data_IF_062062855501
#
_entry.id   IF_062062855501
#
_cell.length_a   1.000
_cell.length_b   1.000
_cell.length_c   1.000
_cell.angle_alpha   90.00
_cell.angle_beta   90.00
_cell.angle_gamma   90.00
#
_symmetry.space_group_name_H-M   'P 1'
#
loop_
_entity.id
_entity.type
_entity.pdbx_description
1 polymer ?
#
# COMPACT_ATOMS: atom_id res chain seq x y z
N UNK A 1 -7.95 -43.96 31.04
CA UNK A 1 -6.88 -44.12 30.34
C UNK A 1 -6.50 -43.76 28.48
N UNK A 2 -7.32 -44.45 27.86
CA UNK A 2 -7.37 -44.10 26.54
C UNK A 2 -8.19 -42.63 26.07
N UNK A 3 -8.67 -41.89 26.79
CA UNK A 3 -9.62 -40.67 26.87
C UNK A 3 -8.03 -39.60 26.72
N UNK A 4 -7.11 -39.82 27.62
CA UNK A 4 -5.92 -39.14 27.81
C UNK A 4 -5.01 -39.09 27.31
N UNK A 5 -4.81 -40.73 26.19
CA UNK A 5 -3.73 -40.96 24.87
C UNK A 5 -4.32 -39.76 23.75
N UNK A 6 -5.86 -39.78 23.52
CA UNK A 6 -6.37 -38.96 22.83
C UNK A 6 -6.49 -37.88 22.92
N UNK A 7 -6.51 -36.97 23.83
CA UNK A 7 -6.05 -35.75 24.23
C UNK A 7 -4.67 -35.70 23.54
N UNK A 8 -3.83 -36.13 24.34
CA UNK A 8 -2.34 -35.72 23.91
C UNK A 8 -2.01 -35.92 22.56
N UNK A 9 -2.32 -36.86 21.77
CA UNK A 9 -2.57 -36.94 20.20
C UNK A 9 -2.84 -35.79 19.28
N UNK A 10 -3.74 -35.47 20.39
CA UNK A 10 -4.53 -33.98 19.44
C UNK A 10 -3.86 -32.49 19.80
N UNK A 11 -2.97 -32.66 20.70
CA UNK A 11 -2.59 -31.51 21.28
C UNK A 11 -1.46 -31.57 20.06
N UNK A 12 -0.31 -32.38 20.68
CA UNK A 12 0.30 -32.83 19.52
C UNK A 12 0.24 -32.27 18.29
N UNK A 13 -0.70 -33.12 17.67
CA UNK A 13 -0.87 -32.88 16.00
C UNK A 13 -1.33 -30.92 15.83
N UNK A 14 -2.12 -30.29 16.88
CA UNK A 14 -2.05 -28.94 16.76
C UNK A 14 -1.06 -28.19 16.96
N UNK A 15 -0.03 -28.47 18.03
CA UNK A 15 1.35 -27.88 18.09
C UNK A 15 2.10 -27.90 16.59
N UNK A 16 2.48 -29.30 16.26
CA UNK A 16 2.93 -29.40 14.50
C UNK A 16 2.16 -28.55 13.85
N UNK A 17 0.94 -28.55 13.90
CA UNK A 17 0.10 -27.29 12.70
C UNK A 17 0.77 -26.25 13.39
N UNK A 18 0.45 -25.88 13.90
CA UNK A 18 0.92 -24.10 14.47
C UNK A 18 2.57 -24.23 14.45
N UNK A 19 3.16 -24.91 14.32
CA UNK A 19 4.83 -24.87 13.97
C UNK A 19 5.51 -24.73 12.52
N UNK A 20 4.35 -25.62 12.05
CA UNK A 20 4.57 -25.54 10.27
C UNK A 20 4.34 -24.17 9.72
N UNK A 21 3.08 -23.51 9.83
CA UNK A 21 2.52 -22.62 9.76
C UNK A 21 2.91 -21.16 9.93
N UNK A 22 4.30 -21.25 11.54
CA UNK A 22 4.70 -20.18 11.46
C UNK A 22 6.08 -20.20 10.78
N UNK A 23 6.70 -21.39 10.46
CA UNK A 23 8.43 -21.55 9.57
C UNK A 23 7.19 -21.23 8.17
N UNK A 24 6.16 -21.18 7.70
CA UNK A 24 5.86 -21.04 6.56
C UNK A 24 5.75 -19.18 6.24
N UNK A 25 5.16 -18.55 7.22
CA UNK A 25 5.48 -17.41 7.73
C UNK A 25 6.24 -16.70 7.35
N UNK A 26 7.69 -17.10 8.31
CA UNK A 26 8.73 -16.49 8.23
C UNK A 26 9.86 -16.94 6.97
N UNK A 27 9.70 -17.67 6.69
CA UNK A 27 10.11 -18.11 5.21
C UNK A 27 9.72 -16.97 4.19
N UNK A 28 8.22 -16.52 3.88
CA UNK A 28 7.57 -15.67 2.99
C UNK A 28 8.20 -14.41 3.39
N UNK A 29 8.25 -14.15 4.94
CA UNK A 29 8.82 -12.71 4.83
C UNK A 29 10.38 -12.30 4.32
N UNK A 30 11.11 -13.61 4.86
CA UNK A 30 12.45 -13.12 4.80
C UNK A 30 12.48 -13.13 3.04
N UNK A 31 11.61 -14.02 2.09
CA UNK A 31 11.70 -13.85 0.48
C UNK A 31 11.28 -12.36 -0.02
N UNK A 32 10.37 -11.86 0.80
CA UNK A 32 10.11 -10.19 0.60
C UNK A 32 11.11 -9.39 1.08
N UNK A 33 11.71 -9.89 2.00
CA UNK A 33 13.04 -8.54 2.75
C UNK A 33 13.73 -8.57 1.27
N UNK A 34 14.30 -9.91 1.07
CA UNK A 34 14.79 -9.64 -0.12
C UNK A 34 14.48 -9.42 -1.28
N UNK A 35 13.51 -9.66 -1.63
CA UNK A 35 12.57 -8.36 -2.75
C UNK A 35 13.09 -6.94 -2.73
N UNK A 36 12.51 -6.83 -1.38
CA UNK A 36 12.63 -5.24 -1.00
C UNK A 36 14.24 -4.57 -1.28
N UNK A 37 14.86 -5.09 -0.74
CA UNK A 37 16.37 -5.02 -0.53
C UNK A 37 16.96 -5.14 -2.06
N UNK A 38 16.72 -5.81 -2.63
CA UNK A 38 16.76 -5.78 -4.40
C UNK A 38 16.77 -4.84 -5.15
N UNK A 39 15.36 -4.08 -4.47
CA UNK A 39 14.27 -3.32 -4.99
C UNK A 39 15.04 -1.64 -4.61
N UNK A 40 15.40 -1.86 -2.99
CA UNK A 40 16.25 -0.87 -2.84
C UNK A 40 17.83 0.27 -3.78
N UNK A 41 18.14 -1.00 -4.63
CA UNK A 41 18.77 -0.42 -5.84
C UNK A 41 18.63 0.26 -6.72
N UNK A 42 17.42 0.23 -7.02
CA UNK A 42 16.49 1.17 -8.19
C UNK A 42 15.65 2.14 -7.64
N UNK A 43 15.30 2.11 -6.38
CA UNK A 43 14.15 3.03 -5.82
C UNK A 43 14.95 3.36 -4.32
N UNK A 44 14.77 4.70 -3.86
CA UNK A 44 14.94 5.51 -3.14
C UNK A 44 14.35 5.27 -2.09
N UNK A 45 13.08 4.98 -2.09
CA UNK A 45 12.07 4.43 -1.23
C UNK A 45 10.77 3.07 -2.18
N UNK A 46 11.02 2.47 -1.15
CA UNK A 46 9.84 1.48 -1.65
C UNK A 46 8.72 1.03 -0.82
N UNK A 47 7.89 0.85 -1.13
CA UNK A 47 6.40 0.36 -0.23
C UNK A 47 5.97 -0.73 -1.14
N UNK A 48 5.84 -1.41 0.44
CA UNK A 48 5.28 -2.80 -0.11
C UNK A 48 3.78 -2.66 -0.10
N UNK A 49 2.83 -3.26 -0.66
CA UNK A 49 1.46 -2.95 -0.84
C UNK A 49 0.19 -4.21 -0.59
N UNK A 50 1.56 -5.38 -1.24
CA UNK A 50 1.40 -7.04 -0.75
C UNK A 50 1.89 -7.73 -1.71
N UNK A 51 1.65 -9.33 -0.98
CA UNK A 51 2.45 -10.61 -2.10
C UNK A 51 1.51 -11.16 -2.32
N UNK A 52 2.11 -11.86 -3.40
CA UNK A 52 1.16 -13.13 -4.24
C UNK A 52 2.06 -14.02 -5.09
N UNK A 53 1.92 -15.45 -5.03
CA UNK A 53 2.64 -15.95 -6.33
C UNK A 53 4.20 -15.10 -6.14
N UNK A 54 4.66 -15.65 -4.93
CA UNK A 54 5.87 -14.79 -5.55
C UNK A 54 6.34 -13.60 -6.26
N UNK A 55 5.28 -13.08 -6.33
CA UNK A 55 5.63 -11.48 -6.70
C UNK A 55 5.02 -10.79 -5.38
N UNK A 56 5.88 -9.48 -5.39
CA UNK A 56 5.54 -8.26 -4.64
C UNK A 56 5.31 -6.98 -5.35
N UNK A 57 3.42 -6.75 -5.04
CA UNK A 57 3.57 -5.98 -5.43
C UNK A 57 4.04 -4.65 -4.63
N UNK A 58 3.96 -3.58 -4.68
CA UNK A 58 4.96 -2.46 -4.10
C UNK A 58 4.94 -0.67 -5.22
N UNK A 59 4.84 0.17 -4.17
CA UNK A 59 5.39 1.40 -4.68
C UNK A 59 6.47 1.66 -4.67
N UNK A 60 7.25 1.82 -5.79
CA UNK A 60 8.64 2.50 -6.11
C UNK A 60 8.75 3.22 -6.47
N UNK A 61 9.83 4.52 -5.15
CA UNK A 61 9.69 6.44 -5.43
C UNK A 61 11.23 6.26 -6.06
N UNK A 62 11.61 6.88 -7.46
CA UNK A 62 13.19 6.97 -7.86
C UNK A 62 12.81 8.73 -8.29
N UNK A 63 13.61 9.44 -6.74
CA UNK A 63 14.28 10.43 -7.37
C UNK A 63 14.98 10.90 -8.17
N UNK A 64 16.32 10.23 -8.47
CA UNK A 64 16.77 10.71 -10.08
C UNK A 64 16.17 10.73 -11.28
N UNK A 65 15.23 9.82 -11.02
CA UNK A 65 14.30 9.90 -12.56
C UNK A 65 13.32 11.17 -12.06
N UNK A 66 12.59 11.12 -10.87
CA UNK A 66 11.48 11.80 -10.79
C UNK A 66 10.40 10.83 -11.15
N UNK A 67 10.27 9.81 -10.77
CA UNK A 67 9.62 8.75 -11.06
C UNK A 67 8.44 7.84 -10.12
N UNK A 68 7.19 8.13 -9.82
CA UNK A 68 6.63 6.43 -9.20
C UNK A 68 6.70 5.51 -9.75
N UNK A 69 6.87 4.29 -9.56
CA UNK A 69 6.72 2.86 -10.64
C UNK A 69 5.75 2.28 -9.58
N UNK A 70 4.63 1.83 -10.25
CA UNK A 70 3.46 0.97 -9.11
C UNK A 70 3.52 -0.44 -9.82
N UNK A 71 3.73 -1.26 -8.95
CA UNK A 71 3.93 -2.90 -9.50
C UNK A 71 2.70 -3.25 -8.77
N UNK A 72 1.12 -3.69 -9.51
CA UNK A 72 0.41 -4.30 -8.72
C UNK A 72 0.36 -5.71 -9.53
N UNK A 73 -0.74 -6.60 -9.42
CA UNK A 73 -0.80 -7.82 -10.44
C UNK A 73 -0.94 -7.93 -11.56
N UNK A 74 0.13 -8.05 -12.82
CA UNK A 74 0.09 -7.76 -13.81
C UNK A 74 -0.12 -6.70 -14.50
N UNK A 75 -0.04 -5.46 -13.55
CA UNK A 75 0.14 -4.00 -14.33
C UNK A 75 1.48 -3.22 -13.79
N UNK A 76 1.88 -2.67 -14.73
CA UNK A 76 3.18 -2.11 -13.96
C UNK A 76 2.51 -0.79 -14.66
N UNK A 77 3.07 0.83 -14.27
CA UNK A 77 2.52 1.77 -14.22
C UNK A 77 3.91 2.81 -13.96
N UNK A 78 4.28 3.73 -14.93
CA UNK A 78 5.12 4.65 -14.20
C UNK A 78 4.25 6.14 -13.84
N UNK A 79 4.66 6.68 -13.22
CA UNK A 79 4.00 8.41 -12.92
C UNK A 79 5.19 9.21 -12.67
N UNK A 80 5.43 10.42 -13.62
CA UNK A 80 6.16 11.32 -13.72
C UNK A 80 5.52 12.37 -12.48
N UNK A 81 6.97 12.75 -11.09
CA UNK A 81 6.30 13.10 -10.38
C UNK A 81 5.65 14.42 -10.44
N UNK A 82 5.97 15.22 -11.70
CA UNK A 82 5.81 16.25 -12.15
C UNK A 82 3.87 16.78 -12.44
N UNK A 83 3.93 15.28 -13.24
CA UNK A 83 2.25 15.00 -13.78
C UNK A 83 1.21 15.11 -12.75
N UNK A 84 1.63 14.68 -11.21
CA UNK A 84 0.92 14.16 -10.22
C UNK A 84 0.03 15.96 -10.14
N UNK A 85 -1.24 15.82 -10.01
CA UNK A 85 -1.75 17.13 -9.94
C UNK A 85 -2.36 16.97 -8.57
N UNK A 86 -3.07 15.59 -8.25
CA UNK A 86 -3.75 15.74 -7.02
C UNK A 86 -3.52 13.79 -7.05
N UNK A 87 -3.62 12.98 -5.33
CA UNK A 87 -3.81 12.20 -4.55
C UNK A 87 -4.45 12.16 -3.87
N UNK A 88 -5.52 10.85 -3.36
CA UNK A 88 -6.17 10.82 -2.99
C UNK A 88 -6.39 9.67 -2.16
N UNK A 89 -6.71 9.60 -0.57
CA UNK A 89 -6.95 7.88 -0.34
C UNK A 89 -8.69 8.04 0.32
N UNK A 90 -9.15 6.64 -0.83
CA UNK A 90 -10.50 6.44 -0.70
C UNK A 90 -10.90 4.94 0.08
N UNK A 91 -11.46 5.38 0.87
CA UNK A 91 -12.19 4.32 2.19
C UNK A 91 -13.29 4.22 1.82
N UNK A 92 -14.21 2.86 1.63
CA UNK A 92 -15.60 2.63 1.50
C UNK A 92 -16.40 3.73 0.71
N UNK A 93 -15.63 4.56 -0.96
CA UNK A 93 -15.98 4.70 -1.31
C UNK A 93 -16.38 6.39 -0.84
N UNK A 94 -15.40 6.82 0.05
CA UNK A 94 -15.00 8.79 0.85
C UNK A 94 -14.01 8.55 0.57
N UNK A 95 -13.16 10.05 -0.05
CA UNK A 95 -12.16 10.13 -0.03
C UNK A 95 -11.63 10.53 1.97
N UNK A 96 -10.64 10.10 2.41
CA UNK A 96 -10.31 10.09 3.72
C UNK A 96 -9.02 10.80 4.12
N UNK A 97 -8.36 10.93 3.13
CA UNK A 97 -7.17 12.15 2.78
C UNK A 97 -6.96 12.18 1.30
N UNK A 98 -6.52 13.82 1.31
CA UNK A 98 -6.69 14.76 -0.38
C UNK A 98 -4.85 15.14 -0.46
N UNK A 99 -3.86 14.99 -0.99
CA UNK A 99 -3.06 15.70 -1.04
C UNK A 99 -3.26 16.45 -2.59
N UNK A 100 -2.90 17.70 -3.11
CA UNK A 100 -2.99 18.21 -4.03
C UNK A 100 -2.22 19.63 -4.49
N UNK A 101 -1.72 19.87 -5.74
CA UNK A 101 -1.20 21.68 -6.16
C UNK A 101 -1.91 22.66 -6.13
N UNK A 102 -1.93 23.53 -5.35
CA UNK A 102 -3.01 24.90 -5.55
C UNK A 102 -2.40 25.54 -6.92
N UNK A 103 -2.82 25.00 -8.12
CA UNK A 103 -2.86 25.79 -9.39
C UNK A 103 -4.18 26.61 -9.63
N UNK A 104 -3.87 27.99 -9.50
CA UNK A 104 -5.40 28.65 -10.16
C UNK A 104 -6.63 28.85 -9.32
N UNK A 105 -6.30 29.30 -8.69
CA UNK A 105 -7.66 30.43 -8.45
C UNK A 105 -8.80 29.61 -6.95
N UNK A 106 -8.99 28.30 -7.14
CA UNK A 106 -9.97 27.61 -6.35
C UNK A 106 -9.09 26.89 -5.42
N UNK A 107 -8.85 26.90 -4.13
CA UNK A 107 -9.21 27.00 -3.12
C UNK A 107 -9.64 25.65 -2.77
N UNK A 108 -9.88 24.53 -3.29
CA UNK A 108 -10.02 23.33 -2.32
C UNK A 108 -9.29 22.97 -1.12
N UNK A 109 -9.60 23.41 -0.09
CA UNK A 109 -8.64 23.36 1.16
C UNK A 109 -7.77 22.42 1.20
N UNK A 110 -6.06 23.06 1.40
CA UNK A 110 -5.58 22.38 2.04
C UNK A 110 -6.18 21.55 2.99
N UNK A 111 -4.93 20.87 4.12
CA UNK A 111 -5.31 20.08 4.99
C UNK A 111 -5.84 19.11 4.94
N UNK A 112 -7.77 19.07 4.59
CA UNK A 112 -8.77 18.34 5.20
C UNK A 112 -9.90 18.47 4.83
N UNK A 113 -9.43 18.43 3.37
CA UNK A 113 -11.05 18.39 2.00
C UNK A 113 -11.71 17.20 2.20
N UNK A 114 -11.69 16.08 2.96
CA UNK A 114 -12.09 15.02 2.83
C UNK A 114 -13.50 15.76 3.05
N UNK A 115 -14.40 15.06 2.75
CA UNK A 115 -16.16 15.32 3.32
C UNK A 115 -16.07 13.83 4.58
N UNK A 116 -15.53 13.71 5.90
CA UNK A 116 -15.47 13.06 6.90
C UNK A 116 -16.70 12.97 6.92
N UNK A 117 -17.59 12.69 6.21
CA UNK A 117 -18.89 12.63 6.60
C UNK A 117 -18.81 11.02 7.67
N UNK A 118 -19.04 11.53 9.37
CA UNK A 118 -19.23 10.67 9.82
C UNK A 118 -18.75 8.88 9.73
N UNK A 119 -17.83 8.57 9.29
CA UNK A 119 -17.43 7.55 9.02
C UNK A 119 -17.23 6.95 10.85
N UNK A 120 -18.05 6.21 11.35
CA UNK A 120 -18.06 5.56 12.52
C UNK A 120 -16.12 5.28 13.07
N UNK A 121 -15.52 4.90 13.96
CA UNK A 121 -14.24 4.68 13.97
C UNK A 121 -14.34 3.15 14.36
N UNK A 122 -15.23 2.83 14.33
CA UNK A 122 -15.72 1.09 14.30
C UNK A 122 -16.21 0.42 12.98
N UNK A 123 -15.86 1.30 11.83
CA UNK A 123 -16.54 0.95 10.85
C UNK A 123 -15.37 0.00 10.14
N UNK A 124 -16.08 -1.12 9.39
CA UNK A 124 -14.85 -2.18 8.57
C UNK A 124 -14.85 -1.59 7.40
N UNK A 125 -13.33 -1.29 7.17
CA UNK A 125 -13.21 -1.06 5.85
C UNK A 125 -12.98 -1.85 4.52
N UNK A 126 -14.03 -2.21 4.13
CA UNK A 126 -14.45 -2.97 2.51
C UNK A 126 -13.38 -2.48 1.42
N UNK A 127 -13.41 -1.53 0.94
CA UNK A 127 -12.84 -0.95 0.46
C UNK A 127 -11.76 0.06 0.95
N UNK A 128 -10.42 0.05 0.10
CA UNK A 128 -9.29 1.03 0.13
C UNK A 128 -8.16 1.20 -1.31
N UNK A 129 -8.82 2.54 -1.60
CA UNK A 129 -7.87 2.65 -2.80
C UNK A 129 -7.14 4.12 -2.28
N UNK A 130 -6.14 4.30 -3.38
CA UNK A 130 -5.18 5.71 -3.36
C UNK A 130 -5.32 6.04 -4.93
N UNK A 131 -6.02 7.23 -5.62
CA UNK A 131 -6.02 7.66 -6.73
C UNK A 131 -5.72 9.02 -7.18
N UNK A 132 -4.53 8.70 -7.85
CA UNK A 132 -3.89 9.55 -8.64
C UNK A 132 -4.42 10.51 -9.77
N UNK A 133 -4.58 11.59 -9.84
CA UNK A 133 -5.00 12.46 -10.60
C UNK A 133 -3.73 13.13 -11.02
N UNK A 134 -3.73 12.84 -12.65
CA UNK A 134 -2.29 13.03 -13.67
C UNK A 134 -2.82 14.54 -14.02
N UNK A 135 -1.96 15.55 -14.49
CA UNK A 135 -2.10 15.78 -15.88
C UNK A 135 -1.71 15.49 -17.24
N UNK A 136 -2.10 14.59 -17.65
CA UNK A 136 -2.40 13.70 -18.68
C UNK A 136 -3.80 13.49 -19.17
N UNK A 137 -4.03 13.71 -20.54
CA UNK A 137 -5.29 14.07 -21.02
C UNK A 137 -5.92 12.52 -21.43
N UNK A 138 -5.07 11.81 -22.06
CA UNK A 138 -4.94 10.47 -22.24
C UNK A 138 -5.42 9.57 -21.15
N UNK A 139 -4.83 9.83 -20.04
CA UNK A 139 -4.81 8.84 -18.74
C UNK A 139 -4.59 9.81 -17.46
N UNK A 140 -5.74 10.69 -17.70
CA UNK A 140 -5.90 11.39 -16.06
C UNK A 140 -6.19 11.50 -15.04
N UNK A 141 -6.10 10.24 -14.36
CA UNK A 141 -6.27 8.92 -13.16
C UNK A 141 -5.44 7.82 -13.45
N UNK A 142 -5.20 7.44 -12.19
CA UNK A 142 -4.42 6.20 -11.97
C UNK A 142 -5.16 5.68 -10.65
N UNK A 143 -5.63 4.50 -9.96
CA UNK A 143 -6.13 3.86 -9.10
C UNK A 143 -5.25 2.56 -8.86
N UNK A 144 -5.04 2.71 -7.52
CA UNK A 144 -4.05 1.05 -6.72
C UNK A 144 -5.58 1.08 -5.59
N UNK A 145 -6.17 -0.07 -5.96
CA UNK A 145 -6.65 -1.02 -5.21
C UNK A 145 -5.88 -1.52 -3.80
N UNK A 146 -5.79 -1.13 -2.56
CA UNK A 146 -5.35 -1.67 -1.44
C UNK A 146 -5.55 -3.19 -1.02
N UNK A 147 -6.77 -3.38 -1.33
CA UNK A 147 -7.14 -4.27 -0.88
C UNK A 147 -7.14 -6.01 -1.76
N UNK A 148 -6.62 -5.18 -3.28
CA UNK A 148 -6.53 -6.12 -4.16
C UNK A 148 -4.76 -6.76 -4.60
N UNK A 149 -4.26 -6.69 -3.77
CA UNK A 149 -2.30 -6.51 -3.79
C UNK A 149 -2.18 -7.88 -3.22
N UNK A 150 -2.56 -8.56 -3.06
CA UNK A 150 -2.42 -10.16 -2.31
C UNK A 150 -2.58 -10.09 -0.94
N UNK A 151 -1.78 -11.43 -0.22
CA UNK A 151 -1.73 -10.76 1.24
C UNK A 151 -0.86 -9.84 1.59
N UNK A 152 -1.28 -9.84 2.79
CA UNK A 152 -0.99 -8.59 3.98
C UNK A 152 -0.45 -8.51 4.83
N UNK A 153 -1.52 -9.00 6.41
CA UNK A 153 -1.28 -9.60 7.31
C UNK A 153 -0.10 -10.80 7.69
N UNK A 154 -0.61 -11.81 6.94
CA UNK A 154 0.43 -13.04 6.70
C UNK A 154 1.64 -13.23 6.19
N UNK A 155 2.26 -11.84 5.88
CA UNK A 155 3.38 -11.99 5.36
C UNK A 155 3.78 -10.40 5.66
N UNK A 156 2.81 -9.92 7.22
CA UNK A 156 4.00 -8.96 7.73
C UNK A 156 3.71 -7.46 7.16
N UNK A 157 2.87 -7.49 5.78
CA UNK A 157 2.82 -6.23 5.57
C UNK A 157 1.62 -5.56 6.09
N UNK A 158 1.49 -4.57 7.00
CA UNK A 158 0.57 -3.85 7.18
C UNK A 158 -0.11 -2.46 6.41
N UNK A 159 -1.18 -3.28 5.43
CA UNK A 159 -1.70 -2.67 4.44
C UNK A 159 -2.22 -0.85 5.19
N UNK A 160 -2.49 -0.44 5.82
CA UNK A 160 -2.68 0.48 6.53
C UNK A 160 -1.94 1.39 6.78
N UNK A 161 -0.33 1.00 7.15
CA UNK A 161 0.80 1.81 7.85
C UNK A 161 1.63 2.06 6.64
N UNK A 162 0.90 1.63 5.53
CA UNK A 162 1.82 1.43 4.14
C UNK A 162 1.27 2.54 3.40
N UNK A 163 -0.09 2.78 3.14
CA UNK A 163 -0.91 3.30 2.49
C UNK A 163 -0.98 4.55 3.37
N UNK A 164 -0.42 4.82 4.66
CA UNK A 164 -0.17 6.23 5.30
C UNK A 164 1.11 6.76 4.69
N UNK A 165 1.91 6.06 4.60
CA UNK A 165 3.57 5.99 4.44
C UNK A 165 3.27 6.70 2.74
N UNK A 166 2.73 5.76 2.08
CA UNK A 166 2.47 6.22 0.71
C UNK A 166 1.79 7.59 0.49
N UNK A 167 1.23 8.04 1.09
CA UNK A 167 0.31 9.21 0.90
C UNK A 167 1.07 10.33 1.59
N UNK A 168 2.01 10.05 2.85
CA UNK A 168 3.17 10.99 3.44
C UNK A 168 4.48 11.22 2.40
N UNK A 169 4.72 9.98 1.60
CA UNK A 169 6.05 10.39 0.59
C UNK A 169 4.90 11.06 -0.35
N UNK A 170 3.91 10.93 -1.29
CA UNK A 170 3.58 11.45 -1.74
C UNK A 170 3.42 13.16 -1.77
N UNK A 171 2.94 13.19 -0.29
CA UNK A 171 2.79 15.05 0.46
C UNK A 171 4.09 15.43 -0.13
N UNK A 172 4.94 15.03 0.19
CA UNK A 172 6.62 15.43 0.55
C UNK A 172 7.09 15.80 -0.75
N UNK A 173 6.64 14.63 -1.79
CA UNK A 173 7.17 15.05 -3.66
C UNK A 173 6.30 16.16 -3.95
N UNK A 174 4.83 16.34 -3.43
CA UNK A 174 4.01 17.39 -4.33
C UNK A 174 4.29 18.98 -3.61
N UNK A 175 4.53 18.84 -1.94
CA UNK A 175 5.37 20.07 -1.35
C UNK A 175 6.12 20.38 -1.56
N UNK A 176 7.25 19.35 -2.29
CA UNK A 176 8.94 19.57 -2.74
C UNK A 176 9.16 20.12 -4.53
N UNK A 177 7.70 19.87 -5.05
CA UNK A 177 7.78 19.84 -6.36
C UNK A 177 7.94 21.42 -6.88
N UNK A 178 7.92 23.01 -5.89
CA UNK A 178 8.01 23.86 -6.08
C UNK A 178 9.15 24.72 -5.87
N UNK A 179 9.70 23.91 -5.08
CA UNK A 179 11.30 24.67 -4.57
C UNK A 179 12.30 24.71 -5.68
N UNK A 180 12.18 24.13 -6.89
CA UNK A 180 13.42 23.39 -7.73
C UNK A 180 12.56 24.58 -8.75
#
# INVERSE_FOLDING_TARGET
>A
METAILLFMISIMCFIGAWISFKNQANTIQSINKVIDNLKNTYDKVIPLGYRNDELSYVGFNNKTRCITIKTKGTNNTINYNDIVKVELIENGRTTMSIGNVIGGAVLAGGTGAIIGAMNKNEKIISRKVKFSLDNFDNPSYEINLLDTGKTAECGIDIIAEANKLMDTVKYIVDNKQKI
#
